data_IF_124907878136
#
_entry.id   IF_124907878136
#
_cell.length_a   1.000
_cell.length_b   1.000
_cell.length_c   1.000
_cell.angle_alpha   90.00
_cell.angle_beta   90.00
_cell.angle_gamma   90.00
#
_symmetry.space_group_name_H-M   'P 1'
#
loop_
_entity.id
_entity.type
_entity.pdbx_description
1 polymer ?
#
# COMPACT_ATOMS: atom_id res chain seq x y z
N UNK A 1 4.98 9.52 10.09
CA UNK A 1 4.21 7.80 11.13
C UNK A 1 3.63 7.05 9.91
N UNK A 2 3.83 5.71 10.20
CA UNK A 2 3.82 4.74 9.65
C UNK A 2 1.72 4.42 10.45
N UNK A 3 0.82 4.23 9.00
CA UNK A 3 -0.74 3.77 9.79
C UNK A 3 -0.41 2.66 9.04
N UNK A 4 -1.06 1.37 9.25
CA UNK A 4 -1.96 0.38 8.48
C UNK A 4 -3.18 1.15 8.05
N UNK A 5 -3.43 0.56 6.50
CA UNK A 5 -4.80 1.10 6.01
C UNK A 5 -5.56 -0.05 6.99
N UNK A 6 -6.97 0.29 7.71
CA UNK A 6 -7.85 -0.37 8.66
C UNK A 6 -8.38 -1.44 8.03
N UNK A 7 -9.24 -2.49 8.73
CA UNK A 7 -7.72 -2.72 9.29
C UNK A 7 -6.93 -3.71 8.45
N UNK A 8 -5.66 -3.20 9.20
CA UNK A 8 -4.67 -4.53 8.28
C UNK A 8 -4.90 -5.36 7.69
N UNK A 9 -5.56 -6.56 8.69
CA UNK A 9 -5.96 -8.27 8.24
C UNK A 9 -6.96 -8.02 7.29
N UNK A 10 -7.39 -6.61 6.87
CA UNK A 10 -8.28 -6.96 5.87
C UNK A 10 -7.70 -6.60 4.28
N UNK A 11 -6.82 -5.81 4.49
CA UNK A 11 -5.77 -5.52 3.11
C UNK A 11 -4.70 -6.40 2.83
N UNK A 12 -4.97 -7.65 3.54
CA UNK A 12 -3.59 -8.68 3.23
C UNK A 12 -3.93 -9.48 1.75
N UNK A 13 -2.84 -9.53 1.74
CA UNK A 13 -2.62 -11.04 0.13
C UNK A 13 -1.60 -11.44 0.56
N UNK A 14 -2.15 -12.74 -0.03
CA UNK A 14 -0.51 -13.91 0.18
C UNK A 14 -0.06 -14.07 -1.84
N UNK A 15 0.91 -13.42 -2.36
CA UNK A 15 1.31 -14.06 -3.49
C UNK A 15 2.56 -14.63 -3.08
N UNK A 16 2.81 -15.77 -4.23
CA UNK A 16 3.93 -16.69 -4.62
C UNK A 16 4.28 -16.44 -5.82
N UNK A 17 5.79 -15.55 -5.63
CA UNK A 17 6.38 -15.46 -6.87
C UNK A 17 6.86 -16.04 -7.61
N UNK A 18 6.29 -17.50 -7.33
CA UNK A 18 7.24 -18.99 -7.84
C UNK A 18 6.52 -18.84 -8.94
N UNK A 19 5.15 -19.36 -8.88
CA UNK A 19 3.85 -19.73 -10.14
C UNK A 19 3.75 -18.03 -11.10
N UNK A 20 3.81 -16.65 -10.21
CA UNK A 20 3.87 -16.19 -10.92
C UNK A 20 4.84 -15.43 -11.87
N UNK A 21 6.14 -15.89 -11.69
CA UNK A 21 7.34 -15.96 -12.44
C UNK A 21 8.29 -14.79 -12.45
N UNK A 22 7.62 -13.85 -11.55
CA UNK A 22 8.66 -12.85 -11.46
C UNK A 22 8.10 -12.15 -10.11
N UNK A 23 9.34 -11.19 -9.38
CA UNK A 23 9.24 -10.35 -8.47
C UNK A 23 8.86 -9.14 -8.28
N UNK A 24 9.04 -8.55 -10.07
CA UNK A 24 8.58 -7.50 -10.06
C UNK A 24 6.78 -7.35 -10.82
N UNK A 25 6.56 -5.85 -9.92
CA UNK A 25 4.96 -6.06 -9.86
C UNK A 25 4.64 -4.47 -9.75
N UNK A 26 3.46 -4.03 -10.25
CA UNK A 26 2.70 -2.87 -10.07
C UNK A 26 1.53 -2.66 -9.25
N UNK A 27 1.69 -1.87 -8.56
CA UNK A 27 0.33 -1.70 -7.53
C UNK A 27 -0.50 -0.37 -8.13
N UNK A 28 -1.73 -0.28 -8.06
CA UNK A 28 -2.76 0.39 -8.51
C UNK A 28 -3.57 0.49 -6.74
N UNK A 29 -3.83 1.84 -5.99
CA UNK A 29 -4.31 2.15 -4.64
C UNK A 29 -5.51 3.48 -5.32
N UNK A 30 -6.67 3.21 -4.89
CA UNK A 30 -7.33 4.59 -4.63
C UNK A 30 -7.13 5.12 -3.46
N UNK A 31 -6.56 6.20 -3.21
CA UNK A 31 -6.44 6.78 -1.74
C UNK A 31 -7.52 7.89 -1.68
N UNK A 32 -7.30 8.89 -0.84
CA UNK A 32 -8.32 9.61 -0.78
C UNK A 32 -8.42 10.30 1.11
N UNK A 33 -7.73 11.73 1.25
CA UNK A 33 -7.75 12.44 2.34
C UNK A 33 -9.00 12.38 3.55
N UNK A 34 -9.08 12.61 4.12
CA UNK A 34 -10.20 13.06 5.25
C UNK A 34 -10.32 14.82 4.60
N UNK A 35 -9.85 15.12 4.74
CA UNK A 35 -9.31 16.71 4.51
C UNK A 35 -8.02 16.66 3.71
N UNK A 36 -8.56 18.41 2.66
CA UNK A 36 -7.15 18.54 1.63
C UNK A 36 -5.58 19.15 3.09
N UNK A 37 -5.63 19.41 3.78
CA UNK A 37 -4.06 19.05 5.05
C UNK A 37 -3.51 17.86 5.32
N UNK A 38 -4.75 16.56 4.96
CA UNK A 38 -3.74 15.08 5.60
C UNK A 38 -3.29 14.92 3.81
N UNK A 39 -2.07 14.28 4.05
CA UNK A 39 -1.31 13.83 2.82
C UNK A 39 -0.75 12.05 3.25
N UNK A 40 -0.79 11.52 2.69
CA UNK A 40 -0.41 9.79 2.39
C UNK A 40 0.12 9.61 1.50
N UNK A 41 1.19 8.76 1.63
CA UNK A 41 1.11 8.00 0.13
C UNK A 41 1.46 6.44 1.13
N UNK A 42 1.06 5.22 0.04
CA UNK A 42 1.39 4.21 0.00
C UNK A 42 2.66 3.50 -0.22
N UNK A 43 2.46 2.35 0.48
CA UNK A 43 3.62 1.00 0.03
C UNK A 43 3.23 0.41 0.50
N UNK A 44 3.89 -1.14 -0.09
CA UNK A 44 3.65 -2.45 0.47
C UNK A 44 4.37 -2.92 1.78
N UNK A 45 3.98 -3.89 2.45
CA UNK A 45 4.48 -4.16 3.23
C UNK A 45 4.43 -5.69 3.50
N UNK A 46 5.89 -6.09 3.42
CA UNK A 46 6.11 -8.06 3.46
C UNK A 46 6.02 -8.33 5.27
N UNK A 47 4.60 -9.32 4.85
CA UNK A 47 4.64 -9.21 6.90
C UNK A 47 5.10 -10.72 7.06
N UNK A 48 5.55 -11.36 6.52
CA UNK A 48 6.11 -12.61 6.29
C UNK A 48 7.66 -12.05 6.95
N UNK A 49 8.60 -11.53 6.44
CA UNK A 49 9.82 -10.90 6.71
C UNK A 49 9.45 -9.78 7.34
N UNK A 50 8.57 -8.76 7.74
CA UNK A 50 8.45 -7.42 8.57
C UNK A 50 9.11 -6.87 8.36
N UNK A 51 9.34 -6.28 6.60
CA UNK A 51 9.85 -5.66 6.18
C UNK A 51 9.08 -4.65 4.66
N UNK A 52 9.40 -3.46 4.75
CA UNK A 52 8.23 -2.73 3.55
C UNK A 52 9.50 -3.26 2.30
N UNK A 53 8.50 -3.70 0.95
CA UNK A 53 8.68 -3.62 0.08
C UNK A 53 9.37 -2.09 -0.29
N UNK A 54 9.82 -2.43 -1.66
CA UNK A 54 10.62 -1.57 -2.68
C UNK A 54 9.67 -0.58 -3.25
N UNK A 55 9.36 0.77 -3.07
CA UNK A 55 8.77 1.32 -4.08
C UNK A 55 7.39 1.49 -3.55
N UNK A 56 7.14 3.02 -3.44
CA UNK A 56 5.60 3.76 -3.14
C UNK A 56 5.20 4.95 -3.84
N UNK A 57 3.77 5.04 -3.40
CA UNK A 57 3.44 5.87 -4.52
C UNK A 57 3.64 7.72 -4.04
N UNK A 58 3.14 8.19 -4.82
CA UNK A 58 3.43 9.86 -4.38
C UNK A 58 2.14 10.20 -3.55
N UNK A 59 2.51 11.62 -2.89
CA UNK A 59 1.91 11.89 -1.68
C UNK A 59 0.57 12.15 -2.46
N UNK A 60 -0.70 11.82 -1.85
CA UNK A 60 -1.82 12.38 -2.20
C UNK A 60 -2.74 12.80 -1.30
N UNK A 61 -3.44 14.42 -1.20
CA UNK A 61 -3.85 14.98 -0.50
C UNK A 61 -5.37 15.20 -1.31
N UNK A 62 -5.98 14.67 -2.09
CA UNK A 62 -7.77 14.88 -2.28
C UNK A 62 -8.55 14.05 -1.71
N UNK A 63 -9.74 14.65 -1.51
CA UNK A 63 -10.11 14.37 -0.85
C UNK A 63 -11.78 13.32 -1.39
N UNK A 64 -11.43 13.00 -2.55
CA UNK A 64 -11.59 12.27 -3.62
C UNK A 64 -11.25 11.34 -3.87
N UNK A 65 -11.03 10.30 -3.90
CA UNK A 65 -10.44 8.74 -4.37
C UNK A 65 -9.77 8.63 -5.75
N UNK A 66 -8.38 8.77 -5.43
CA UNK A 66 -7.46 8.98 -6.38
C UNK A 66 -6.67 7.92 -6.88
N UNK A 67 -6.36 7.86 -8.25
CA UNK A 67 -5.40 5.96 -8.69
C UNK A 67 -4.19 6.81 -8.17
N UNK A 68 -3.51 5.96 -7.03
CA UNK A 68 -2.31 6.03 -7.76
C UNK A 68 -1.12 4.41 -7.96
N UNK A 69 -0.25 4.34 -8.88
CA UNK A 69 0.68 3.06 -9.17
C UNK A 69 1.69 3.44 -9.14
N UNK A 70 2.33 2.31 -9.10
CA UNK A 70 3.41 2.47 -8.66
C UNK A 70 4.64 1.05 -8.73
N UNK A 71 5.50 0.77 -8.84
CA UNK A 71 5.93 -0.44 -8.76
C UNK A 71 6.70 -1.01 -7.44
N UNK A 72 6.84 -2.29 -7.30
CA UNK A 72 7.56 -2.94 -6.10
C UNK A 72 8.20 -3.93 -6.53
N UNK A 73 8.81 -4.26 -5.83
CA UNK A 73 9.68 -5.86 -5.80
C UNK A 73 9.48 -6.69 -4.48
N UNK A 74 8.64 -7.74 -4.75
CA UNK A 74 7.92 -8.72 -4.10
C UNK A 74 9.32 -9.59 -3.62
N UNK A 75 9.17 -10.57 -2.35
CA UNK A 75 10.22 -11.16 -1.47
C UNK A 75 10.28 -12.63 -2.69
N UNK A 76 10.77 -12.81 -3.05
CA UNK A 76 10.85 -14.78 -3.98
C UNK A 76 10.36 -15.35 -2.64
N UNK A 77 9.08 -16.52 -3.53
CA UNK A 77 8.77 -17.06 -2.39
C UNK A 77 7.13 -16.83 -2.16
N UNK A 78 6.49 -17.54 -1.22
CA UNK A 78 4.87 -17.20 -0.85
C UNK A 78 5.58 -16.29 0.45
N UNK A 79 4.62 -15.17 0.31
CA UNK A 79 4.47 -14.12 1.51
C UNK A 79 3.44 -13.56 1.15
N UNK A 80 3.19 -13.16 2.42
CA UNK A 80 2.06 -11.97 2.72
C UNK A 80 2.27 -10.41 3.23
N UNK A 81 1.52 -9.88 2.25
CA UNK A 81 1.72 -8.54 1.83
C UNK A 81 0.24 -7.60 2.08
N UNK A 82 0.74 -6.71 3.19
CA UNK A 82 -0.68 -5.53 2.78
C UNK A 82 0.09 -4.07 2.69
N UNK A 83 -1.12 -3.70 2.65
CA UNK A 83 -1.30 -2.13 2.60
C UNK A 83 -0.85 -1.42 3.52
N UNK A 84 -0.07 -0.43 3.64
CA UNK A 84 0.31 0.62 4.78
C UNK A 84 0.70 2.33 4.11
N UNK A 85 0.03 3.22 4.76
CA UNK A 85 -0.14 4.02 4.42
C UNK A 85 0.99 5.00 5.42
N UNK A 86 1.65 6.21 4.85
CA UNK A 86 2.57 7.23 5.64
C UNK A 86 1.98 8.02 5.51
N UNK A 87 0.93 8.25 6.69
CA UNK A 87 0.47 9.73 7.03
C UNK A 87 1.13 10.93 7.51
N UNK A 88 0.76 12.39 7.21
CA UNK A 88 1.82 12.90 7.41
C UNK A 88 1.19 14.12 8.70
N UNK A 89 0.09 13.45 9.20
CA UNK A 89 -0.61 13.99 10.18
C UNK A 89 -0.91 13.08 11.09
N UNK A 90 -0.75 13.24 12.53
CA UNK A 90 -1.07 12.50 13.56
C UNK A 90 -2.60 12.05 13.77
N UNK A 91 -2.98 11.69 13.94
CA UNK A 91 -4.73 10.87 14.67
C UNK A 91 -5.55 11.33 13.35
N UNK A 92 -5.28 11.94 11.97
CA UNK A 92 -5.41 12.17 11.28
C UNK A 92 -6.62 10.66 10.76
N UNK A 93 -7.44 10.86 9.57
CA UNK A 93 -8.04 9.34 8.44
C UNK A 93 -7.82 9.53 7.47
N UNK A 94 -7.15 8.32 7.21
CA UNK A 94 -6.73 8.55 5.22
C UNK A 94 -7.35 7.49 4.68
N UNK A 95 -8.03 7.04 3.55
CA UNK A 95 -8.58 6.23 3.00
C UNK A 95 -7.90 5.31 2.07
N UNK A 96 -7.99 4.25 2.18
CA UNK A 96 -7.63 3.22 0.83
C UNK A 96 -8.95 2.60 0.83
N UNK A 97 -9.68 3.12 -1.06
CA UNK A 97 -11.09 1.88 -1.13
C UNK A 97 -11.07 0.97 -1.88
N UNK A 98 -9.36 0.91 -2.70
CA UNK A 98 -9.53 -0.43 -3.38
C UNK A 98 -7.86 -0.42 -3.40
N UNK A 99 -7.65 -1.32 -3.70
CA UNK A 99 -6.26 -2.05 -4.18
C UNK A 99 -5.82 -3.34 -5.10
N UNK A 100 -4.97 -3.16 -6.28
CA UNK A 100 -5.06 -4.04 -7.30
C UNK A 100 -3.19 -4.19 -7.39
N UNK A 101 -2.98 -5.62 -7.26
CA UNK A 101 -1.61 -6.32 -7.66
C UNK A 101 -1.54 -6.18 -8.84
N UNK A 102 -0.39 -6.41 -9.66
CA UNK A 102 -0.57 -6.80 -11.04
C UNK A 102 0.68 -7.22 -11.63
#
# INVERSE_FOLDING_TARGET
MVVTAAPANKMRVEIDTIPRGTSAASVDVWLSAQNSSVGAKARIFDYTDNVACTGESSVVTTTTPTKETFPVTLTNGSHDYGLQLLINVVNEDFYATAIYVR
#
